data_IF_815692918303
#
_entry.id   IF_815692918303
#
_cell.length_a   1.000
_cell.length_b   1.000
_cell.length_c   1.000
_cell.angle_alpha   90.00
_cell.angle_beta   90.00
_cell.angle_gamma   90.00
#
_symmetry.space_group_name_H-M   'P 1'
#
loop_
_entity.id
_entity.type
_entity.pdbx_description
1 polymer ?
#
# COMPACT_ATOMS: atom_id res chain seq x y z
N UNK A 1 -13.30 -8.10 10.89
CA UNK A 1 -13.19 -7.47 9.59
C UNK A 1 -13.25 -6.22 9.26
N UNK A 2 -12.39 -6.24 8.12
CA UNK A 2 -11.94 -4.61 7.94
C UNK A 2 -13.01 -3.39 7.54
N UNK A 3 -12.97 -2.44 7.84
CA UNK A 3 -14.04 -1.45 8.22
C UNK A 3 -14.04 -0.75 6.11
N UNK A 4 -15.35 -0.84 5.46
CA UNK A 4 -14.66 -0.37 4.16
C UNK A 4 -14.11 0.88 4.07
N UNK A 5 -13.98 1.68 5.18
CA UNK A 5 -13.66 3.22 5.05
C UNK A 5 -12.05 3.17 5.44
N UNK A 6 -11.65 2.02 6.01
CA UNK A 6 -10.31 2.16 6.65
C UNK A 6 -9.20 2.29 5.56
N UNK A 7 -8.12 3.03 6.25
CA UNK A 7 -7.30 3.43 4.84
C UNK A 7 -5.97 2.36 4.72
N UNK A 8 -5.68 2.17 3.93
CA UNK A 8 -5.11 0.60 3.30
C UNK A 8 -3.93 0.99 2.69
N UNK A 9 -2.54 1.06 3.08
CA UNK A 9 -1.63 1.05 2.12
C UNK A 9 -1.07 0.00 1.42
N UNK A 10 -0.90 -0.16 -0.27
CA UNK A 10 -0.33 -1.28 -0.68
C UNK A 10 1.13 -0.83 -1.34
N UNK A 11 2.25 -1.10 -0.70
CA UNK A 11 3.53 -1.15 -1.55
C UNK A 11 3.51 -2.27 -2.40
N UNK A 12 3.72 -1.91 -3.53
CA UNK A 12 4.26 -2.61 -4.85
C UNK A 12 2.90 -2.99 -5.83
N UNK A 13 2.20 -1.51 -5.63
CA UNK A 13 0.83 -1.93 -6.48
C UNK A 13 0.91 -1.68 -8.07
N UNK A 14 2.30 -1.38 -8.72
CA UNK A 14 2.75 -1.87 -10.62
C UNK A 14 3.17 -2.94 -10.44
N UNK A 15 3.00 -4.50 -9.62
CA UNK A 15 3.65 -5.12 -9.92
C UNK A 15 2.48 -6.10 -9.96
N UNK A 16 2.56 -7.17 -10.35
CA UNK A 16 1.53 -8.38 -10.76
C UNK A 16 0.51 -8.47 -9.49
N UNK A 17 1.51 -8.89 -8.41
CA UNK A 17 0.40 -9.21 -6.97
C UNK A 17 -0.05 -8.13 -6.17
N UNK A 18 0.54 -6.79 -6.65
CA UNK A 18 0.11 -5.85 -5.99
C UNK A 18 -0.92 -5.01 -6.56
N UNK A 19 -1.06 -5.18 -8.08
CA UNK A 19 -2.31 -4.79 -8.70
C UNK A 19 -3.56 -5.63 -8.59
N UNK A 20 -3.34 -6.66 -8.33
CA UNK A 20 -4.49 -7.75 -8.10
C UNK A 20 -4.85 -7.60 -6.68
N UNK A 21 -4.34 -7.03 -5.79
CA UNK A 21 -4.30 -6.90 -4.03
C UNK A 21 -5.52 -5.35 -4.24
N UNK A 22 -4.80 -4.76 -5.12
CA UNK A 22 -5.90 -3.38 -5.22
C UNK A 22 -7.20 -3.72 -6.07
N UNK A 23 -7.12 -4.48 -7.53
CA UNK A 23 -8.72 -4.48 -7.49
C UNK A 23 -9.34 -5.35 -6.35
N UNK A 24 -8.64 -6.47 -6.28
CA UNK A 24 -9.38 -7.29 -5.44
C UNK A 24 -10.06 -6.02 -4.43
N UNK A 25 -9.09 -5.00 -3.50
CA UNK A 25 -9.96 -4.36 -2.67
C UNK A 25 -11.42 -3.53 -2.84
N UNK A 26 -10.72 -3.11 -4.14
CA UNK A 26 -11.91 -1.83 -4.74
C UNK A 26 -12.96 -2.93 -5.17
N UNK A 27 -13.04 -3.98 -5.53
CA UNK A 27 -14.39 -5.37 -5.76
C UNK A 27 -15.11 -4.87 -4.63
N UNK A 28 -14.21 -5.20 -3.22
CA UNK A 28 -14.95 -5.53 -2.48
C UNK A 28 -15.40 -4.37 -1.69
N UNK A 29 -15.40 -3.00 -2.26
CA UNK A 29 -15.76 -1.74 -1.75
C UNK A 29 -14.87 -0.93 -0.46
N UNK A 30 -13.59 -1.79 -0.98
CA UNK A 30 -12.48 -0.81 0.03
C UNK A 30 -12.19 0.78 -1.33
N UNK A 31 -12.38 1.48 -0.85
CA UNK A 31 -12.11 2.85 -1.67
C UNK A 31 -11.27 3.77 -1.07
N UNK A 32 -10.34 3.78 0.17
CA UNK A 32 -9.35 4.77 1.16
C UNK A 32 -8.27 3.95 1.00
N UNK A 33 -7.94 3.31 -0.30
CA UNK A 33 -6.49 2.85 -0.92
C UNK A 33 -4.92 3.74 -1.25
N UNK A 34 -4.16 3.70 -0.49
CA UNK A 34 -2.81 4.62 -1.07
C UNK A 34 -1.91 4.01 -1.35
N UNK A 35 -1.64 4.09 -2.28
CA UNK A 35 -0.36 3.60 -3.25
C UNK A 35 0.87 4.62 -3.17
N UNK A 36 1.72 4.00 -3.73
CA UNK A 36 3.40 4.79 -3.94
C UNK A 36 3.87 4.29 -4.96
N UNK A 37 4.18 4.76 -5.90
CA UNK A 37 5.19 4.12 -6.36
C UNK A 37 6.77 4.37 -5.99
N UNK A 38 7.65 3.29 -6.61
CA UNK A 38 9.15 3.37 -6.01
C UNK A 38 10.04 5.13 -5.92
N UNK A 39 9.55 5.91 -7.08
CA UNK A 39 10.01 7.24 -7.29
C UNK A 39 9.62 8.15 -5.98
N UNK A 40 8.26 7.47 -5.80
CA UNK A 40 7.28 8.48 -4.47
C UNK A 40 7.80 8.25 -3.39
N UNK A 41 7.66 6.68 -3.04
CA UNK A 41 8.33 6.26 -1.95
C UNK A 41 9.37 4.93 -2.10
N UNK A 42 10.42 5.26 -1.86
CA UNK A 42 11.59 4.34 -1.63
C UNK A 42 11.68 3.40 -0.41
N UNK A 43 11.25 2.28 -0.22
CA UNK A 43 10.75 1.50 0.55
C UNK A 43 12.37 1.06 1.34
N UNK A 44 13.27 1.20 0.60
CA UNK A 44 15.00 1.11 1.18
C UNK A 44 15.08 2.37 2.07
N UNK A 45 14.73 3.50 2.09
CA UNK A 45 14.90 4.66 2.61
C UNK A 45 14.11 4.68 3.65
N UNK A 46 14.64 4.30 5.27
CA UNK A 46 13.84 4.60 6.40
C UNK A 46 12.98 5.55 6.71
N UNK A 47 14.10 7.26 6.40
CA UNK A 47 13.51 8.02 7.11
C UNK A 47 11.91 8.60 5.82
N UNK A 48 12.26 8.17 4.81
CA UNK A 48 11.24 8.20 3.87
C UNK A 48 9.44 7.44 4.02
N UNK A 49 10.13 5.83 4.79
CA UNK A 49 9.07 5.29 5.39
C UNK A 49 8.42 5.69 6.67
N UNK A 50 9.54 5.85 7.41
CA UNK A 50 9.04 6.89 8.46
C UNK A 50 8.10 7.83 8.56
N UNK A 51 8.34 8.70 7.50
CA UNK A 51 7.14 9.98 7.53
C UNK A 51 6.06 9.86 6.48
N UNK A 52 6.15 8.96 5.78
CA UNK A 52 5.16 8.58 4.84
C UNK A 52 4.28 7.51 6.14
N UNK A 53 4.71 7.07 7.12
CA UNK A 53 3.62 6.24 7.56
C UNK A 53 2.94 7.65 9.12
N UNK A 54 4.24 8.46 9.09
CA UNK A 54 3.38 9.13 10.07
C UNK A 54 2.49 10.25 9.63
N UNK A 55 2.71 10.25 8.63
CA UNK A 55 1.43 11.45 7.79
C UNK A 55 0.16 10.87 7.52
N UNK A 56 0.35 9.52 6.96
CA UNK A 56 -0.44 9.11 6.35
C UNK A 56 -1.41 7.97 7.32
N UNK A 57 -0.71 7.93 7.76
CA UNK A 57 -1.33 6.70 9.22
C UNK A 57 -1.85 5.25 8.50
N UNK A 58 -1.91 4.81 7.89
CA UNK A 58 -2.47 3.62 7.34
C UNK A 58 -2.63 2.62 7.96
N UNK A 59 -4.26 1.87 8.27
CA UNK A 59 -4.54 1.59 9.47
C UNK A 59 -4.38 -0.55 9.25
N UNK A 60 -4.05 -0.28 7.27
CA UNK A 60 -3.51 -1.73 7.18
C UNK A 60 -2.31 -1.66 6.45
N UNK A 61 -1.69 -2.45 5.66
CA UNK A 61 -0.43 -2.25 5.02
C UNK A 61 -0.40 -4.00 4.29
N UNK A 62 -0.48 -3.68 2.90
CA UNK A 62 -0.54 -5.30 1.96
C UNK A 62 1.05 -4.88 1.74
N UNK A 63 2.69 -5.93 1.79
CA UNK A 63 3.38 -5.40 0.85
C UNK A 63 3.56 -6.42 0.07
N UNK A 64 3.23 -6.14 -1.23
CA UNK A 64 3.35 -6.79 -2.21
C UNK A 64 4.75 -6.61 -2.93
N UNK A 65 5.62 -5.70 -2.37
CA UNK A 65 6.73 -4.82 -2.75
C UNK A 65 8.28 -6.06 -3.13
N UNK A 66 7.96 -6.90 -2.26
CA UNK A 66 8.76 -8.28 -1.96
C UNK A 66 9.50 -8.13 -2.88
N UNK A 67 10.75 -8.18 -3.04
CA UNK A 67 11.76 -8.81 -3.98
C UNK A 67 12.01 -10.48 -3.80
N UNK A 68 11.67 -10.66 -4.66
CA UNK A 68 12.35 -12.66 -4.73
C UNK A 68 12.96 -12.74 -5.37
N UNK A 69 13.77 -13.41 -5.18
CA UNK A 69 15.04 -13.72 -6.04
C UNK A 69 16.10 -13.17 -5.49
#
# INVERSE_FOLDING_TARGET
MMDKNAKIYVAGHRGMVGSAIVRELHRQGYMNITTRTHAELDLTRQEAVEKFFAEEKPEYVFLAAAKVG
#
